data_IF_632524967217
#
_entry.id   IF_632524967217
#
_cell.length_a   1.000
_cell.length_b   1.000
_cell.length_c   1.000
_cell.angle_alpha   90.00
_cell.angle_beta   90.00
_cell.angle_gamma   90.00
#
_symmetry.space_group_name_H-M   'P 1'
#
loop_
_entity.id
_entity.type
_entity.pdbx_description
1 polymer ?
#
# COMPACT_ATOMS: atom_id res chain seq x y z
N UNK A 1 -7.31 -47.00 47.74
CA UNK A 1 -5.38 -46.57 48.07
C UNK A 1 -5.35 -45.14 47.52
N UNK A 2 -5.08 -44.47 48.52
CA UNK A 2 -4.11 -42.80 48.38
C UNK A 2 -2.77 -43.24 46.99
N UNK A 3 -3.50 -42.67 45.61
CA UNK A 3 -1.88 -42.62 44.55
C UNK A 3 -0.63 -41.64 45.58
N UNK A 4 -0.70 -41.12 46.43
CA UNK A 4 0.43 -40.85 47.40
C UNK A 4 0.85 -41.74 48.03
N UNK A 5 0.24 -42.64 48.93
CA UNK A 5 0.79 -43.93 49.09
C UNK A 5 1.51 -44.89 48.61
N UNK A 6 1.20 -45.05 47.26
CA UNK A 6 1.54 -45.63 46.40
C UNK A 6 2.63 -45.55 46.00
N UNK A 7 3.15 -43.88 45.66
CA UNK A 7 3.99 -43.76 44.85
C UNK A 7 5.00 -43.55 46.05
N UNK A 8 5.19 -43.35 47.55
CA UNK A 8 5.36 -43.60 48.69
C UNK A 8 6.07 -44.49 48.58
N UNK A 9 5.52 -45.63 48.89
CA UNK A 9 5.82 -47.12 48.30
C UNK A 9 6.55 -47.40 47.23
N UNK A 10 6.83 -47.33 46.47
CA UNK A 10 7.14 -47.12 45.29
C UNK A 10 8.86 -46.33 45.34
N UNK A 11 9.08 -45.45 45.88
CA UNK A 11 10.35 -44.27 46.10
C UNK A 11 11.07 -45.05 47.05
N UNK A 12 10.12 -46.01 48.26
CA UNK A 12 11.32 -46.54 49.33
C UNK A 12 11.40 -48.22 48.77
N UNK A 13 10.94 -48.86 47.47
CA UNK A 13 11.16 -49.55 46.95
C UNK A 13 10.17 -51.05 47.95
N UNK A 14 9.32 -50.89 48.79
CA UNK A 14 8.53 -51.45 49.19
C UNK A 14 6.90 -51.67 48.42
N UNK A 15 6.90 -51.63 47.38
CA UNK A 15 5.97 -51.27 46.14
C UNK A 15 5.74 -53.08 45.55
N UNK A 16 4.35 -53.63 45.58
CA UNK A 16 4.87 -54.96 45.15
C UNK A 16 4.75 -54.75 43.24
N UNK A 17 4.73 -55.69 42.28
CA UNK A 17 5.10 -55.70 41.03
C UNK A 17 3.97 -54.84 40.17
N UNK A 18 2.41 -55.26 40.63
CA UNK A 18 2.07 -54.72 40.15
C UNK A 18 1.45 -53.21 40.74
N UNK A 19 1.41 -52.93 42.00
CA UNK A 19 1.42 -51.35 42.45
C UNK A 19 2.84 -50.60 41.25
N UNK A 20 3.57 -51.23 41.58
CA UNK A 20 4.73 -50.43 40.37
C UNK A 20 4.09 -50.66 39.06
N UNK A 21 3.65 -51.24 38.56
CA UNK A 21 3.12 -50.85 37.05
C UNK A 21 2.15 -49.84 36.87
N UNK A 22 1.00 -50.23 38.03
CA UNK A 22 0.08 -49.17 37.86
C UNK A 22 0.99 -47.56 38.20
N UNK A 23 1.49 -47.64 38.99
CA UNK A 23 2.37 -46.12 39.42
C UNK A 23 2.87 -46.20 37.75
N UNK A 24 3.98 -46.48 37.71
CA UNK A 24 4.74 -46.00 35.71
C UNK A 24 3.24 -45.98 35.00
N UNK A 25 2.51 -46.24 35.27
CA UNK A 25 1.61 -45.98 33.80
C UNK A 25 0.89 -44.87 33.91
N UNK A 26 0.10 -44.87 35.24
CA UNK A 26 -0.34 -43.63 35.76
C UNK A 26 0.45 -42.07 35.44
N UNK A 27 1.70 -42.37 35.80
CA UNK A 27 3.00 -41.08 35.51
C UNK A 27 2.88 -41.10 34.21
N UNK A 28 3.33 -42.33 33.31
CA UNK A 28 3.28 -41.96 31.76
C UNK A 28 2.45 -41.53 31.12
N UNK A 29 1.14 -41.81 31.61
CA UNK A 29 -0.41 -41.22 31.20
C UNK A 29 -0.09 -39.19 31.44
N UNK A 30 -0.20 -39.12 32.69
CA UNK A 30 -0.21 -37.69 33.06
C UNK A 30 0.83 -37.08 31.93
N UNK A 31 2.62 -37.77 32.16
CA UNK A 31 3.39 -37.32 31.37
C UNK A 31 3.08 -36.91 29.89
N UNK A 32 2.38 -37.75 29.61
CA UNK A 32 1.85 -37.62 27.83
C UNK A 32 0.43 -36.46 27.92
N UNK A 33 -0.20 -36.23 28.82
CA UNK A 33 -1.07 -35.07 28.85
C UNK A 33 -0.33 -34.07 28.92
N UNK A 34 0.75 -33.72 30.29
CA UNK A 34 1.58 -32.60 30.34
C UNK A 34 2.03 -32.21 28.99
N UNK A 35 2.93 -33.21 28.27
CA UNK A 35 3.17 -32.59 26.76
C UNK A 35 2.79 -32.17 25.81
N UNK A 36 0.99 -32.84 25.67
CA UNK A 36 0.36 -32.41 24.32
C UNK A 36 0.04 -30.96 24.89
N UNK A 37 -0.62 -30.50 25.94
CA UNK A 37 -1.05 -29.68 26.46
C UNK A 37 0.16 -28.37 26.69
N UNK A 38 1.24 -28.35 27.41
CA UNK A 38 2.13 -27.47 27.01
C UNK A 38 2.99 -27.33 25.52
N UNK A 39 2.61 -28.45 24.06
CA UNK A 39 2.89 -27.93 22.97
C UNK A 39 1.59 -27.01 22.50
N UNK A 40 0.44 -27.51 22.78
CA UNK A 40 -1.12 -26.87 22.84
C UNK A 40 -0.49 -25.34 22.86
N UNK A 41 -0.15 -24.93 24.13
CA UNK A 41 -0.51 -23.34 24.55
C UNK A 41 0.77 -22.78 23.94
N UNK A 42 1.63 -23.43 23.94
CA UNK A 42 2.68 -23.02 22.80
C UNK A 42 2.83 -22.35 21.42
N UNK A 43 1.44 -23.38 20.92
CA UNK A 43 1.10 -23.21 19.77
C UNK A 43 0.67 -22.02 19.82
N UNK A 44 -0.60 -21.92 20.34
CA UNK A 44 -1.86 -20.98 20.30
C UNK A 44 -1.53 -19.32 20.66
N UNK A 45 -0.43 -19.39 21.91
CA UNK A 45 0.44 -18.20 22.15
C UNK A 45 1.23 -17.67 21.23
N UNK A 46 1.99 -18.69 20.08
CA UNK A 46 2.57 -17.97 19.23
C UNK A 46 1.93 -17.64 17.90
N UNK A 47 0.72 -18.05 17.68
CA UNK A 47 -0.50 -17.91 16.23
C UNK A 47 -0.76 -16.68 16.79
N UNK A 48 -1.39 -16.27 18.15
CA UNK A 48 -1.65 -15.21 18.24
C UNK A 48 -0.81 -14.00 18.91
N UNK A 49 0.89 -14.22 18.72
CA UNK A 49 1.70 -13.36 18.40
C UNK A 49 1.73 -12.55 17.34
N UNK A 50 1.84 -13.12 16.52
CA UNK A 50 1.55 -13.38 14.84
C UNK A 50 1.27 -12.60 14.43
N UNK A 51 -0.59 -13.52 14.91
CA UNK A 51 -2.04 -12.53 14.64
C UNK A 51 -1.37 -11.00 15.16
N UNK A 52 -1.35 -10.62 16.01
CA UNK A 52 -1.32 -9.57 16.89
C UNK A 52 -0.11 -8.15 15.89
N UNK A 53 0.97 -9.29 15.57
CA UNK A 53 1.92 -8.16 14.81
C UNK A 53 1.32 -8.08 13.80
N UNK A 54 0.77 -8.54 12.65
CA UNK A 54 0.40 -8.62 11.17
C UNK A 54 -1.14 -7.03 11.86
N UNK A 55 -1.73 -7.60 12.64
CA UNK A 55 -2.75 -6.59 13.01
C UNK A 55 -2.16 -4.98 13.14
N UNK A 56 -1.33 -5.24 14.05
CA UNK A 56 -0.88 -3.23 14.53
C UNK A 56 0.27 -3.13 12.86
N UNK A 57 0.63 -3.86 11.81
CA UNK A 57 1.18 -3.92 11.30
C UNK A 57 0.19 -3.10 10.26
N UNK A 58 -0.69 -3.62 9.61
CA UNK A 58 -2.07 -3.19 9.02
C UNK A 58 -2.52 -2.02 9.29
N UNK A 59 -2.45 -1.72 10.80
CA UNK A 59 -3.33 -0.43 11.15
C UNK A 59 -1.97 0.63 10.90
N UNK A 60 -0.60 0.59 10.60
CA UNK A 60 0.21 1.27 10.27
C UNK A 60 -0.11 1.66 9.18
N UNK A 61 -0.02 0.64 8.34
CA UNK A 61 -0.12 0.92 6.79
C UNK A 61 -1.49 1.56 6.81
N UNK A 62 -2.51 1.75 6.99
CA UNK A 62 -3.92 2.06 6.87
C UNK A 62 -3.24 3.78 7.64
N UNK A 63 -3.05 3.74 8.02
CA UNK A 63 -2.49 4.70 9.07
C UNK A 63 -2.09 5.76 7.64
N UNK A 64 -0.80 5.18 7.08
CA UNK A 64 0.72 5.96 6.30
C UNK A 64 -0.68 6.26 4.46
N UNK A 65 -1.43 5.17 4.73
CA UNK A 65 -2.24 5.09 3.44
C UNK A 65 -3.18 6.45 3.49
N UNK A 66 -3.91 6.71 4.37
CA UNK A 66 -4.77 7.65 4.91
C UNK A 66 -3.88 9.01 4.54
N UNK A 67 -2.85 9.24 5.08
CA UNK A 67 -1.89 10.64 4.91
C UNK A 67 -1.75 11.22 3.94
N UNK A 68 -1.07 9.32 2.95
CA UNK A 68 -0.37 10.26 1.78
C UNK A 68 -2.05 10.44 0.67
N UNK A 69 -3.03 9.95 1.06
CA UNK A 69 -4.42 10.27 0.30
C UNK A 69 -4.93 11.60 0.80
N UNK A 70 -4.73 11.89 1.97
CA UNK A 70 -5.08 13.51 2.59
C UNK A 70 -3.80 14.44 1.74
N UNK A 71 -2.79 14.39 1.58
CA UNK A 71 -1.48 15.03 1.19
C UNK A 71 -1.97 15.24 -0.73
N UNK A 72 -2.13 13.96 -0.97
CA UNK A 72 -2.34 14.20 -2.61
C UNK A 72 -3.69 15.14 -2.57
N UNK A 73 -4.82 14.65 -2.13
CA UNK A 73 -5.83 16.09 -2.22
C UNK A 73 -5.73 17.16 -1.83
N UNK A 74 -5.02 17.40 -0.60
CA UNK A 74 -4.64 18.77 -0.60
C UNK A 74 -3.48 19.77 -1.82
N UNK A 75 -2.33 18.88 -2.78
CA UNK A 75 -1.65 18.89 -2.95
C UNK A 75 -2.44 19.35 -4.54
N UNK A 76 -3.08 18.30 -4.94
CA UNK A 76 -4.25 18.62 -6.17
C UNK A 76 -5.58 19.75 -5.74
N UNK A 77 -5.55 19.80 -4.47
CA UNK A 77 -6.42 21.40 -4.48
C UNK A 77 -5.71 22.85 -4.87
N UNK A 78 -4.35 22.38 -4.17
CA UNK A 78 -3.69 24.17 -4.23
C UNK A 78 -3.10 23.70 -6.15
N UNK A 79 -3.13 22.98 -6.87
CA UNK A 79 -2.53 22.92 -8.30
C UNK A 79 -3.94 23.43 -8.90
N UNK A 80 -4.99 22.84 -8.23
CA UNK A 80 -6.06 23.68 -8.82
C UNK A 80 -6.91 25.14 -8.87
N UNK A 81 -6.49 25.43 -7.26
CA UNK A 81 -6.63 26.81 -6.83
C UNK A 81 -5.62 27.53 -7.77
N UNK A 82 -4.53 27.29 -8.39
CA UNK A 82 -3.41 27.89 -8.96
C UNK A 82 -3.23 28.04 -10.26
N UNK A 83 -4.58 27.20 -10.23
CA UNK A 83 -4.47 27.38 -12.05
C UNK A 83 -5.03 28.19 -12.74
N UNK A 84 -3.97 28.85 -14.19
CA UNK A 84 -5.00 29.78 -14.75
C UNK A 84 -5.06 29.25 -16.06
N UNK A 85 -4.82 28.23 -16.85
CA UNK A 85 -5.69 27.33 -17.74
C UNK A 85 -5.70 25.95 -17.20
N UNK A 86 -7.80 26.36 -17.24
CA UNK A 86 -8.51 25.01 -16.81
C UNK A 86 -7.93 23.90 -17.78
N UNK A 87 -8.82 22.34 -18.02
CA UNK A 87 -8.71 21.49 -19.02
C UNK A 87 -9.67 22.07 -19.95
N UNK A 88 -10.61 22.88 -19.91
CA UNK A 88 -11.66 23.01 -21.04
C UNK A 88 -11.11 23.78 -22.01
N UNK A 89 -10.04 25.00 -21.60
CA UNK A 89 -9.41 25.58 -22.62
C UNK A 89 -7.78 25.67 -22.67
N UNK A 90 -7.68 24.83 -22.12
CA UNK A 90 -6.15 23.61 -22.51
C UNK A 90 -5.94 23.65 -23.54
N UNK A 91 -7.19 22.43 -24.45
CA UNK A 91 -7.30 21.97 -25.52
C UNK A 91 -6.79 23.07 -26.86
N UNK A 92 -7.94 23.82 -27.11
CA UNK A 92 -8.26 25.22 -27.55
C UNK A 92 -6.81 25.94 -27.73
N UNK A 93 -6.33 26.23 -26.76
CA UNK A 93 -5.16 26.90 -26.38
C UNK A 93 -4.02 26.50 -26.98
N UNK A 94 -3.46 24.97 -26.85
CA UNK A 94 -2.58 24.24 -27.73
C UNK A 94 -2.80 24.01 -29.26
N UNK A 95 -3.95 23.97 -29.40
CA UNK A 95 -4.50 23.80 -31.06
C UNK A 95 -3.67 25.18 -31.22
N UNK A 96 -4.60 26.27 -31.30
CA UNK A 96 -4.30 27.77 -31.41
C UNK A 96 -2.76 28.17 -31.46
N UNK A 97 -2.08 27.49 -30.58
CA UNK A 97 -0.52 27.77 -30.15
C UNK A 97 0.35 27.56 -31.58
N UNK A 98 0.05 25.68 -30.99
CA UNK A 98 0.92 25.31 -32.68
C UNK A 98 0.10 25.56 -33.91
N UNK A 99 -0.76 25.96 -34.57
CA UNK A 99 -1.53 26.77 -35.85
C UNK A 99 -0.79 28.10 -35.87
N UNK A 100 -0.80 28.26 -35.05
CA UNK A 100 -0.55 29.76 -34.89
C UNK A 100 1.20 29.95 -35.31
N UNK A 101 2.03 29.01 -34.37
CA UNK A 101 3.26 29.05 -34.41
C UNK A 101 3.84 28.73 -35.55
N UNK A 102 2.81 27.36 -36.68
CA UNK A 102 3.17 26.54 -37.59
C UNK A 102 2.75 27.28 -38.72
N UNK A 103 1.95 28.21 -38.47
CA UNK A 103 1.42 28.95 -39.64
C UNK A 103 0.01 27.92 -40.61
N UNK A 104 -0.72 27.22 -39.81
CA UNK A 104 -1.44 26.31 -40.58
C UNK A 104 -2.80 26.50 -39.48
N UNK A 105 -4.04 25.92 -40.34
CA UNK A 105 -5.23 26.06 -39.89
C UNK A 105 -5.53 25.09 -38.42
N UNK A 106 -6.08 25.61 -37.62
CA UNK A 106 -6.45 25.11 -36.41
C UNK A 106 -7.05 23.96 -36.44
N UNK A 107 -8.21 23.77 -38.06
CA UNK A 107 -9.17 22.42 -38.45
C UNK A 107 -7.72 21.11 -38.75
N UNK A 108 -7.00 21.51 -38.97
CA UNK A 108 -5.64 20.20 -39.63
C UNK A 108 -4.91 19.74 -38.50
N UNK A 109 -4.74 20.07 -37.29
CA UNK A 109 -4.41 19.71 -36.03
C UNK A 109 -5.74 18.68 -35.30
N UNK A 110 -5.15 17.42 -34.81
CA UNK A 110 -5.52 16.82 -34.14
C UNK A 110 -5.13 16.46 -32.91
N UNK A 111 -5.67 16.08 -31.67
CA UNK A 111 -5.40 15.11 -30.66
C UNK A 111 -5.59 13.77 -29.96
N UNK A 112 -4.31 13.57 -30.87
CA UNK A 112 -4.51 11.87 -30.81
C UNK A 112 -4.16 11.65 -29.58
N UNK A 113 -3.50 12.33 -28.45
CA UNK A 113 -3.60 11.44 -27.02
C UNK A 113 -3.38 12.36 -26.45
N UNK A 114 -3.74 12.34 -24.50
CA UNK A 114 -3.41 13.24 -23.82
C UNK A 114 -3.16 12.57 -22.55
N UNK A 115 -2.68 13.71 -21.34
CA UNK A 115 -2.04 13.24 -20.32
C UNK A 115 -2.00 14.24 -19.32
N UNK A 116 -2.72 14.16 -18.20
CA UNK A 116 -3.02 14.82 -16.75
C UNK A 116 -1.96 14.65 -15.91
N UNK A 117 -0.44 15.21 -15.31
CA UNK A 117 0.56 14.81 -14.69
C UNK A 117 0.09 15.86 -13.49
N UNK A 118 0.23 15.73 -12.15
CA UNK A 118 0.21 16.29 -11.08
C UNK A 118 1.85 16.59 -10.75
N UNK A 119 2.14 17.94 -10.70
CA UNK A 119 3.92 18.13 -10.72
C UNK A 119 3.65 18.83 -9.41
N UNK A 120 4.32 18.16 -8.37
CA UNK A 120 4.00 18.12 -6.61
C UNK A 120 5.89 19.34 -6.23
N UNK A 121 5.16 20.58 -6.04
CA UNK A 121 6.82 21.17 -5.88
C UNK A 121 6.72 21.78 -3.92
N UNK A 122 8.25 21.94 -3.69
CA UNK A 122 8.33 22.47 -2.85
C UNK A 122 8.67 23.86 -2.25
N UNK A 123 7.99 24.98 -2.12
CA UNK A 123 6.68 24.94 -0.95
C UNK A 123 5.51 23.68 -2.01
N UNK A 124 4.63 23.11 -0.84
CA UNK A 124 3.31 22.99 -1.92
C UNK A 124 2.70 23.69 -2.68
N UNK A 125 2.36 24.62 -1.77
CA UNK A 125 1.46 25.52 -3.12
C UNK A 125 1.65 26.13 -4.33
N UNK A 126 3.10 25.56 -4.41
CA UNK A 126 3.00 25.83 -5.57
C UNK A 126 3.12 24.66 -7.04
N UNK A 127 2.42 23.67 -6.25
CA UNK A 127 2.34 22.79 -6.90
C UNK A 127 0.98 22.75 -8.33
N UNK A 128 1.13 22.05 -9.56
CA UNK A 128 0.34 22.52 -10.41
C UNK A 128 0.28 21.06 -11.80
N UNK A 129 -1.10 21.75 -11.94
CA UNK A 129 -1.10 20.32 -13.33
C UNK A 129 0.01 20.60 -14.61
N UNK A 130 0.38 19.70 -15.27
CA UNK A 130 1.04 19.58 -16.34
C UNK A 130 0.24 18.74 -17.54
N UNK A 131 -0.03 19.74 -18.76
CA UNK A 131 -1.13 18.73 -19.39
C UNK A 131 -0.13 18.60 -20.79
N UNK A 132 0.37 17.72 -20.88
CA UNK A 132 0.88 16.56 -21.83
C UNK A 132 -0.36 16.07 -23.35
N UNK A 133 0.19 16.54 -24.54
CA UNK A 133 -0.78 15.85 -25.86
C UNK A 133 0.67 15.59 -26.85
N UNK A 134 -0.49 14.40 -27.74
CA UNK A 134 0.24 14.30 -28.36
C UNK A 134 -0.64 14.83 -29.80
N UNK A 135 -0.46 15.84 -30.73
CA UNK A 135 -0.77 16.60 -31.93
C UNK A 135 -0.44 16.27 -32.75
N UNK A 136 -1.24 15.55 -33.97
CA UNK A 136 -1.01 15.64 -35.37
C UNK A 136 -1.72 16.22 -36.14
N UNK A 137 -0.63 16.78 -37.06
CA UNK A 137 -1.13 17.96 -38.01
C UNK A 137 -0.11 17.63 -39.41
N UNK A 138 -0.60 17.73 -40.51
CA UNK A 138 -0.42 17.00 -41.80
C UNK A 138 0.43 16.40 -41.93
N UNK A 139 0.27 15.62 -41.34
CA UNK A 139 1.15 13.97 -41.20
C UNK A 139 2.39 13.94 -40.39
N UNK A 140 2.63 14.37 -39.76
CA UNK A 140 3.33 14.85 -38.04
C UNK A 140 3.26 14.94 -37.30
N UNK A 141 3.87 14.53 -36.19
CA UNK A 141 3.24 14.21 -34.43
C UNK A 141 4.23 15.66 -33.96
N UNK A 142 3.45 16.23 -33.15
CA UNK A 142 4.42 16.86 -32.06
C UNK A 142 3.67 16.39 -30.74
N UNK A 143 4.99 16.56 -30.00
CA UNK A 143 4.73 16.06 -28.19
C UNK A 143 4.47 17.83 -27.74
N UNK A 144 3.08 17.84 -27.28
CA UNK A 144 3.22 19.30 -26.84
C UNK A 144 2.99 19.40 -25.23
N UNK A 145 3.87 20.27 -24.24
CA UNK A 145 3.51 20.17 -22.86
C UNK A 145 3.09 21.94 -22.74
N UNK A 146 1.91 21.60 -21.71
CA UNK A 146 1.10 23.22 -21.40
C UNK A 146 1.16 23.48 -19.92
N UNK A 147 1.92 24.16 -19.13
CA UNK A 147 2.00 24.04 -17.46
C UNK A 147 0.89 24.80 -17.10
N UNK A 148 -0.38 24.24 -16.68
CA UNK A 148 -1.34 24.75 -16.07
C UNK A 148 -1.21 26.04 -15.14
N UNK A 149 -0.56 26.19 -14.35
CA UNK A 149 0.13 27.49 -14.16
C UNK A 149 0.45 28.93 -14.14
N UNK A 150 1.68 28.61 -15.25
CA UNK A 150 2.13 29.76 -16.14
C UNK A 150 1.41 30.30 -17.33
N UNK A 151 0.97 29.34 -17.92
CA UNK A 151 0.16 28.86 -19.06
C UNK A 151 1.67 28.89 -20.18
N UNK A 152 2.73 28.69 -19.74
CA UNK A 152 3.75 28.27 -20.95
C UNK A 152 3.55 26.56 -21.40
N UNK A 153 3.41 27.39 -22.97
CA UNK A 153 3.77 26.25 -23.37
C UNK A 153 4.84 25.62 -24.56
N UNK A 154 5.56 24.13 -24.77
CA UNK A 154 6.59 24.02 -25.18
C UNK A 154 6.42 22.64 -26.27
N UNK A 155 6.65 22.57 -27.11
CA UNK A 155 6.66 21.66 -27.99
C UNK A 155 7.88 20.82 -28.57
N UNK A 156 7.74 19.61 -29.04
CA UNK A 156 8.97 19.20 -29.80
C UNK A 156 8.40 18.02 -31.43
N UNK A 157 9.06 18.54 -32.32
CA UNK A 157 8.72 18.28 -33.66
C UNK A 157 9.03 16.31 -33.42
N UNK A 158 8.54 15.79 -33.80
CA UNK A 158 8.97 14.11 -34.07
C UNK A 158 9.09 13.43 -35.43
#
# INVERSE_FOLDING_TARGET
>A
MDFESLVKKYQDNTATDDEIVFVEDTVNKARKIAKTRLKGDKHVTFLNRVKKFFIKLMVVLLLLASVTVYLYFNISGYAKENMVTGRSSADETVIDFLATDLGVKTSQAEITAYKRKLIICIPFERSYYLYEYTVKLNNRQYYVSLDSYSGLIEYIDY
#
